data_IF_348549885520
#
_entry.id   IF_348549885520
#
_cell.length_a   1.000
_cell.length_b   1.000
_cell.length_c   1.000
_cell.angle_alpha   90.00
_cell.angle_beta   90.00
_cell.angle_gamma   90.00
#
_symmetry.space_group_name_H-M   'P 1'
#
loop_
_entity.id
_entity.type
_entity.pdbx_description
1 polymer ?
#
# COMPACT_ATOMS: atom_id res chain seq x y z
N UNK A 1 -6.59 -4.42 5.92
CA UNK A 1 -5.39 -3.61 6.46
C UNK A 1 -5.81 -3.61 7.97
N UNK A 2 -7.27 -2.88 8.44
CA UNK A 2 -7.78 -1.90 9.60
C UNK A 2 -7.88 -3.68 10.33
N UNK A 3 -8.18 -4.78 10.22
CA UNK A 3 -8.31 -5.60 10.74
C UNK A 3 -6.83 -6.44 11.28
N UNK A 4 -5.91 -6.07 10.14
CA UNK A 4 -4.77 -6.72 10.99
C UNK A 4 -4.29 -7.98 10.11
N UNK A 5 -5.05 -8.75 9.35
CA UNK A 5 -4.68 -9.66 8.00
C UNK A 5 -5.44 -10.73 8.56
N UNK A 6 -5.15 -12.07 8.45
CA UNK A 6 -4.11 -12.41 7.56
C UNK A 6 -4.30 -12.27 6.16
N UNK A 7 -2.93 -11.90 5.71
CA UNK A 7 -3.36 -11.28 4.20
C UNK A 7 -2.65 -12.20 3.07
N UNK A 8 -3.49 -12.23 2.19
CA UNK A 8 -3.11 -13.16 1.08
C UNK A 8 -2.14 -13.26 0.49
N UNK A 9 -1.13 -12.19 0.49
CA UNK A 9 0.35 -12.21 -0.18
C UNK A 9 1.18 -11.88 0.65
N UNK A 10 2.19 -12.73 0.39
CA UNK A 10 3.74 -12.43 1.27
C UNK A 10 4.06 -11.04 1.38
N UNK A 11 3.92 -10.17 0.37
CA UNK A 11 4.55 -8.74 0.23
C UNK A 11 3.35 -8.14 1.01
N UNK A 12 2.24 -8.41 1.64
CA UNK A 12 1.23 -7.63 2.42
C UNK A 12 1.56 -7.18 3.36
N UNK A 13 1.81 -6.14 3.82
CA UNK A 13 2.56 -5.57 5.37
C UNK A 13 3.74 -5.33 5.35
N UNK A 14 4.66 -5.48 4.23
CA UNK A 14 6.27 -4.90 4.59
C UNK A 14 6.11 -4.13 3.99
N UNK A 15 7.73 -3.34 4.34
CA UNK A 15 8.15 -2.26 4.51
C UNK A 15 7.69 -1.53 3.05
N UNK A 16 7.14 -0.45 2.29
CA UNK A 16 7.25 0.32 1.44
C UNK A 16 8.11 1.59 1.81
N UNK A 17 9.61 1.61 0.99
CA UNK A 17 10.72 2.04 0.72
C UNK A 17 10.57 3.64 0.59
N UNK A 18 9.49 3.86 -0.49
CA UNK A 18 9.49 5.23 -1.07
C UNK A 18 10.59 5.61 -1.79
N UNK A 19 10.92 5.24 -2.47
CA UNK A 19 13.00 5.47 -3.06
C UNK A 19 12.28 6.37 -4.28
N UNK A 20 11.46 6.26 -4.63
CA UNK A 20 11.18 7.45 -6.00
C UNK A 20 10.83 8.73 -5.45
N UNK A 21 10.24 8.58 -3.99
CA UNK A 21 9.69 9.99 -3.25
C UNK A 21 8.73 10.25 -3.66
N UNK A 22 8.22 9.72 -4.28
CA UNK A 22 6.69 10.33 -4.48
C UNK A 22 5.57 10.23 -3.47
N UNK A 23 5.77 9.72 -2.44
CA UNK A 23 4.91 10.28 -0.88
C UNK A 23 5.72 11.09 -0.22
N UNK A 24 5.20 11.59 0.94
CA UNK A 24 6.03 12.91 1.46
C UNK A 24 7.09 11.89 2.61
N UNK A 25 8.15 12.73 2.71
CA UNK A 25 9.35 11.88 3.40
C UNK A 25 9.13 11.71 4.76
N UNK A 26 9.10 10.89 4.79
CA UNK A 26 9.32 9.57 6.28
C UNK A 26 10.64 8.92 7.12
N UNK A 27 10.22 8.71 8.29
CA UNK A 27 11.64 7.74 8.75
C UNK A 27 11.10 6.14 7.78
N UNK A 28 12.30 5.64 8.10
CA UNK A 28 12.20 4.07 7.41
C UNK A 28 11.31 3.39 8.23
N UNK A 29 10.41 2.64 7.46
CA UNK A 29 9.45 1.88 8.24
C UNK A 29 8.12 2.84 8.43
N UNK A 30 8.10 3.80 7.98
CA UNK A 30 6.73 4.43 8.49
C UNK A 30 5.41 3.61 7.39
N UNK A 31 5.84 3.54 6.17
CA UNK A 31 5.42 2.90 5.10
C UNK A 31 5.17 1.77 4.56
N UNK A 32 3.83 1.12 4.50
CA UNK A 32 3.71 -0.46 4.01
C UNK A 32 2.67 -0.58 3.47
N UNK A 33 3.26 -1.53 2.26
CA UNK A 33 2.34 -2.07 1.01
C UNK A 33 0.95 -3.32 1.19
N UNK A 34 0.15 -3.05 0.51
CA UNK A 34 -0.46 -4.07 0.50
C UNK A 34 -1.21 -4.01 -1.12
N UNK A 35 -1.64 -5.85 -1.56
CA UNK A 35 -1.96 -5.86 -2.72
C UNK A 35 -3.53 -5.47 -2.72
N UNK A 36 -3.88 -4.99 -3.65
CA UNK A 36 -5.34 -4.94 -4.46
C UNK A 36 -5.26 -5.88 -5.35
N UNK A 37 -6.43 -6.94 -5.35
CA UNK A 37 -6.73 -8.11 -6.42
C UNK A 37 -6.82 -7.28 -7.69
N UNK A 38 -6.32 -7.73 -8.77
CA UNK A 38 -7.04 -7.52 -9.87
C UNK A 38 -7.69 -8.66 -10.48
N UNK A 39 -8.76 -8.79 -10.96
CA UNK A 39 -9.40 -9.18 -11.50
C UNK A 39 -8.75 -9.90 -12.57
N UNK A 40 -8.85 -11.27 -12.94
CA UNK A 40 -8.04 -11.87 -13.89
C UNK A 40 -6.52 -12.12 -13.77
N UNK A 41 -5.84 -11.94 -13.17
CA UNK A 41 -4.42 -11.55 -12.43
C UNK A 41 -4.40 -13.16 -12.06
N UNK A 42 -2.94 -13.14 -12.60
CA UNK A 42 -2.27 -14.43 -11.91
C UNK A 42 -1.04 -14.34 -11.11
N UNK A 43 -1.07 -13.10 -10.96
CA UNK A 43 -0.03 -12.65 -10.20
C UNK A 43 -0.87 -11.23 -9.27
N UNK A 44 -0.09 -10.09 -8.11
CA UNK A 44 -0.04 -9.81 -7.40
C UNK A 44 -0.75 -8.39 -8.41
N UNK A 45 -1.06 -8.14 -9.60
CA UNK A 45 -1.33 -7.33 -10.44
C UNK A 45 -0.67 -5.87 -10.37
N UNK A 46 -0.69 -4.78 -10.42
CA UNK A 46 -0.17 -3.72 -10.28
C UNK A 46 -0.73 -2.92 -9.13
N UNK A 47 -1.94 -3.11 -8.54
CA UNK A 47 -3.24 -2.30 -7.73
C UNK A 47 -2.18 -2.37 -6.37
N UNK A 48 -1.99 -1.39 -5.55
CA UNK A 48 -1.82 -1.23 -4.08
C UNK A 48 -2.46 -0.45 -3.60
N UNK A 49 -2.47 -0.46 -2.02
CA UNK A 49 -2.98 0.29 -0.90
C UNK A 49 -1.23 0.95 -0.74
N UNK A 50 -0.97 1.65 0.01
CA UNK A 50 0.29 1.88 0.51
C UNK A 50 -0.61 2.60 2.05
N UNK A 51 -0.12 2.25 3.17
CA UNK A 51 -0.27 2.69 4.58
C UNK A 51 0.57 3.75 5.00
N UNK A 52 0.86 4.61 5.78
CA UNK A 52 1.83 5.65 6.25
C UNK A 52 1.43 5.16 7.83
N UNK A 53 1.85 5.04 8.88
CA UNK A 53 1.58 5.15 10.35
C UNK A 53 1.45 3.53 10.67
N UNK A 54 1.67 3.43 11.94
CA UNK A 54 1.22 1.80 12.79
C UNK A 54 0.46 2.64 13.79
N UNK A 55 -0.75 2.68 14.24
CA UNK A 55 -1.80 2.51 13.46
C UNK A 55 -1.84 3.36 11.97
N UNK A 56 -1.95 2.83 11.08
CA UNK A 56 -2.22 3.67 9.60
C UNK A 56 -2.84 4.67 10.47
N UNK A 57 -2.46 5.73 9.57
CA UNK A 57 -3.54 7.41 9.55
C UNK A 57 -3.74 7.74 8.70
N UNK A 58 -2.71 7.27 7.20
CA UNK A 58 -3.16 7.86 6.07
C UNK A 58 -2.69 6.55 5.23
N UNK A 59 -3.52 6.42 3.46
CA UNK A 59 -3.83 5.66 2.87
C UNK A 59 -3.07 6.05 1.54
N UNK A 60 -2.94 5.43 0.80
CA UNK A 60 -2.55 5.53 -0.74
C UNK A 60 -2.54 4.59 -1.51
N UNK A 61 -3.34 4.78 -3.01
CA UNK A 61 -3.72 4.09 -3.49
C UNK A 61 -2.83 3.85 -4.75
N UNK A 62 -2.59 2.94 -5.74
CA UNK A 62 -1.66 3.38 -6.98
C UNK A 62 -2.09 2.18 -7.57
N UNK A 63 -2.48 2.44 -8.99
CA UNK A 63 -3.16 1.38 -9.51
C UNK A 63 -2.29 1.05 -11.25
N UNK A 64 -0.92 2.00 -10.85
CA UNK A 64 0.08 1.88 -11.97
C UNK A 64 1.41 1.18 -11.43
N UNK A 65 1.17 0.46 -10.61
CA UNK A 65 2.78 -0.05 -9.62
C UNK A 65 3.54 1.25 -9.20
N UNK A 66 3.43 1.97 -8.68
CA UNK A 66 3.94 3.03 -7.56
C UNK A 66 4.75 4.08 -8.84
N UNK A 67 3.94 4.11 -9.79
CA UNK A 67 4.40 5.19 -10.86
C UNK A 67 3.91 6.38 -10.29
N UNK A 68 2.14 6.67 -9.51
CA UNK A 68 1.44 7.77 -9.21
C UNK A 68 0.51 6.96 -7.78
N UNK A 69 0.07 7.80 -7.42
CA UNK A 69 -0.28 7.89 -5.74
C UNK A 69 -1.63 8.30 -5.98
N UNK A 70 -3.10 8.00 -5.45
CA UNK A 70 -4.17 9.23 -4.98
C UNK A 70 -3.98 8.80 -3.67
N UNK A 71 -4.30 9.97 -2.72
CA UNK A 71 -4.63 9.91 -1.09
C UNK A 71 -6.15 9.64 -1.19
N UNK A 72 -6.51 8.32 -0.29
CA UNK A 72 -7.83 7.93 -0.20
C UNK A 72 -8.00 7.69 0.95
N UNK A 73 -9.52 7.66 1.53
CA UNK A 73 -9.98 7.37 2.69
C UNK A 73 -9.99 6.43 2.99
N UNK A 74 -9.92 4.88 3.83
CA UNK A 74 -10.57 3.94 3.90
C UNK A 74 -12.30 4.33 4.07
N UNK A 75 -12.89 3.56 3.55
CA UNK A 75 -14.64 3.12 3.60
C UNK A 75 -14.64 2.86 5.27
N UNK A 76 -15.92 3.29 5.95
CA UNK A 76 -16.20 3.09 7.19
C UNK A 76 -16.53 1.54 7.31
#
# INVERSE_FOLDING_TARGET
>A
IQQGGPFPYRKDGTVFQNRERLLPQKPRGFYREYTVKTPGARDRGARRIVTGGDPPEVYYYTSDHYRSFRQIEPRP
#
